data_IF_861365645359
#
_entry.id   IF_861365645359
#
_cell.length_a   1.000
_cell.length_b   1.000
_cell.length_c   1.000
_cell.angle_alpha   90.00
_cell.angle_beta   90.00
_cell.angle_gamma   90.00
#
_symmetry.space_group_name_H-M   'P 1'
#
loop_
_entity.id
_entity.type
_entity.pdbx_description
1 polymer ?
#
# COMPACT_ATOMS: atom_id res chain seq x y z
N UNK A 1 2.73 4.87 1.54
CA UNK A 1 3.23 3.64 1.85
C UNK A 1 3.95 3.34 2.67
N UNK A 2 3.96 2.29 3.47
CA UNK A 2 4.77 1.76 4.55
C UNK A 2 4.92 0.65 4.61
N UNK A 3 6.05 -0.05 5.49
CA UNK A 3 6.53 -1.43 5.43
C UNK A 3 7.24 -2.07 4.49
N UNK A 4 7.75 -1.51 3.36
CA UNK A 4 7.86 -1.78 2.69
C UNK A 4 8.71 -1.39 2.04
N UNK A 5 10.02 -1.49 0.41
CA UNK A 5 10.49 -0.86 -0.16
C UNK A 5 10.65 -1.69 -1.50
N UNK A 6 10.35 -1.40 -2.79
CA UNK A 6 10.82 -1.87 -3.98
C UNK A 6 11.35 -1.01 -5.11
N UNK A 7 11.84 -1.91 -6.06
CA UNK A 7 12.67 -0.99 -7.21
C UNK A 7 11.61 -1.21 -8.27
N UNK A 8 11.75 -0.41 -9.22
CA UNK A 8 10.53 -0.54 -10.32
C UNK A 8 11.56 -0.43 -11.23
N UNK A 9 10.89 -0.67 -12.67
CA UNK A 9 11.64 0.24 -14.05
C UNK A 9 10.56 0.80 -14.69
N UNK A 10 10.09 2.19 -15.24
CA UNK A 10 8.94 2.85 -15.62
C UNK A 10 9.19 2.67 -16.98
N UNK A 11 10.11 2.16 -17.72
CA UNK A 11 10.29 1.58 -19.35
C UNK A 11 9.99 0.38 -19.33
N UNK A 12 9.58 -0.74 -18.52
CA UNK A 12 9.22 -1.87 -18.86
C UNK A 12 7.43 -1.44 -19.31
N UNK A 13 6.78 -2.69 -19.56
CA UNK A 13 5.42 -2.54 -19.90
C UNK A 13 4.41 -2.72 -18.50
N UNK A 14 3.54 -2.52 -18.17
CA UNK A 14 2.92 -2.25 -17.38
C UNK A 14 2.77 -3.88 -16.59
N UNK A 15 2.79 -4.47 -15.13
CA UNK A 15 2.28 -5.56 -14.70
C UNK A 15 3.90 -6.12 -14.82
N UNK A 16 4.81 -5.11 -15.43
CA UNK A 16 6.18 -5.95 -15.47
C UNK A 16 7.68 -4.91 -15.27
N UNK A 17 7.12 -4.26 -14.05
CA UNK A 17 7.84 -3.15 -13.59
C UNK A 17 8.61 -3.08 -12.28
N UNK A 18 7.85 -3.69 -11.49
CA UNK A 18 7.80 -4.22 -10.11
C UNK A 18 9.01 -5.16 -10.14
N UNK A 19 10.05 -5.02 -9.00
CA UNK A 19 11.28 -5.64 -8.33
C UNK A 19 11.97 -5.83 -7.55
N UNK A 20 12.10 -6.75 -6.84
CA UNK A 20 13.13 -6.69 -5.65
C UNK A 20 12.02 -5.76 -4.25
N UNK A 21 10.80 -6.29 -3.94
CA UNK A 21 9.98 -5.71 -3.20
C UNK A 21 10.94 -6.40 -1.78
N UNK A 22 11.01 -5.77 -0.47
CA UNK A 22 11.83 -6.07 0.73
C UNK A 22 11.02 -5.61 1.79
N UNK A 23 10.83 -6.29 2.72
CA UNK A 23 10.04 -5.40 4.29
C UNK A 23 10.98 -4.65 4.93
N UNK A 24 10.10 -4.21 5.84
CA UNK A 24 10.97 -3.12 6.26
C UNK A 24 12.55 -3.32 7.27
N UNK A 25 12.04 -4.74 7.54
CA UNK A 25 13.29 -5.29 8.68
C UNK A 25 14.54 -5.61 6.96
N UNK A 26 14.27 -5.52 5.71
CA UNK A 26 15.07 -6.05 5.11
C UNK A 26 15.31 -6.88 4.34
N UNK A 27 14.19 -8.47 4.36
CA UNK A 27 14.12 -9.89 4.19
C UNK A 27 13.09 -9.30 2.87
N UNK A 28 13.22 -10.18 1.92
CA UNK A 28 12.62 -10.57 0.84
C UNK A 28 10.78 -10.56 0.77
N UNK A 29 10.07 -10.22 -0.10
CA UNK A 29 8.37 -10.86 0.40
C UNK A 29 8.79 -11.93 -0.37
N UNK A 30 8.18 -12.70 0.38
CA UNK A 30 7.83 -14.41 0.34
C UNK A 30 6.44 -14.54 -0.40
N UNK A 31 6.07 -14.66 -1.76
CA UNK A 31 4.89 -15.05 -2.34
C UNK A 31 3.94 -15.69 -2.29
N UNK A 32 4.64 -16.71 -1.18
CA UNK A 32 3.71 -18.18 -0.74
C UNK A 32 3.28 -17.43 0.74
N UNK A 33 3.79 -16.38 1.26
CA UNK A 33 3.25 -16.04 2.85
C UNK A 33 2.39 -14.78 2.53
N UNK A 34 1.46 -14.78 3.90
CA UNK A 34 0.15 -14.12 3.78
C UNK A 34 0.51 -12.88 4.88
N UNK A 35 0.15 -11.56 4.04
CA UNK A 35 0.38 -10.44 4.71
C UNK A 35 -1.08 -9.81 5.16
N UNK A 36 -0.11 -8.83 6.26
CA UNK A 36 -1.75 -8.04 7.02
C UNK A 36 -1.06 -6.35 6.28
N UNK A 37 -2.16 -5.77 5.39
CA UNK A 37 -1.86 -4.91 4.62
C UNK A 37 -3.34 -3.68 5.12
N UNK A 38 -2.98 -2.89 5.34
CA UNK A 38 -3.90 -1.11 5.65
C UNK A 38 -4.32 -0.71 4.54
N UNK A 39 -5.24 -0.80 3.80
CA UNK A 39 -5.58 0.09 2.77
C UNK A 39 -6.74 0.91 3.76
N UNK A 40 -7.70 2.28 2.44
CA UNK A 40 -8.70 2.75 2.47
C UNK A 40 -9.48 2.10 2.28
N UNK A 41 -11.10 2.02 2.87
CA UNK A 41 -12.06 1.60 2.22
C UNK A 41 -12.55 1.66 0.72
N UNK A 42 -11.97 2.51 0.02
CA UNK A 42 -12.52 2.79 -1.70
C UNK A 42 -11.40 1.80 -2.67
N UNK A 43 -9.95 1.54 -2.13
CA UNK A 43 -9.29 0.82 -2.20
C UNK A 43 -9.67 -0.85 -1.76
N UNK A 44 -10.39 -0.92 -0.77
CA UNK A 44 -10.97 -2.14 -0.57
C UNK A 44 -12.38 -2.46 -1.21
N UNK A 45 -13.34 -2.02 -1.85
CA UNK A 45 -13.82 -1.77 -2.42
C UNK A 45 -15.37 -1.94 -2.22
N UNK A 46 -15.34 -0.98 -0.60
CA UNK A 46 -16.73 -0.53 -0.04
C UNK A 46 -17.56 0.10 -1.14
N UNK A 47 -18.61 -0.26 -0.52
CA UNK A 47 -19.94 0.99 -1.66
C UNK A 47 -19.60 1.36 -2.84
N UNK A 48 -20.39 0.84 -3.54
CA UNK A 48 -19.88 1.49 -5.18
C UNK A 48 -18.95 1.46 -5.96
N UNK A 49 -17.99 1.05 -4.75
CA UNK A 49 -16.33 0.75 -5.70
C UNK A 49 -16.68 -0.49 -5.93
N UNK A 50 -17.51 -1.36 -6.04
CA UNK A 50 -17.17 -3.01 -6.21
C UNK A 50 -17.01 -3.67 -7.30
N UNK A 51 -16.52 -2.35 -8.81
CA UNK A 51 -16.18 -3.07 -9.66
C UNK A 51 -14.55 -2.37 -10.39
N UNK A 52 -13.76 -2.84 -8.94
CA UNK A 52 -12.06 -2.85 -8.93
C UNK A 52 -11.59 -1.39 -8.47
N UNK A 53 -12.64 -1.27 -7.15
CA UNK A 53 -12.31 0.37 -6.56
C UNK A 53 -11.93 1.34 -7.09
N UNK A 54 -12.61 1.76 -8.17
CA UNK A 54 -12.19 3.05 -9.24
C UNK A 54 -10.74 2.98 -9.78
N UNK A 55 -9.63 2.22 -9.14
CA UNK A 55 -8.98 2.32 -9.67
C UNK A 55 -7.95 0.87 -9.81
N UNK A 56 -8.62 -0.23 -10.31
CA UNK A 56 -8.50 -1.43 -10.71
C UNK A 56 -8.00 -2.32 -9.73
N UNK A 57 -8.09 -1.90 -8.47
CA UNK A 57 -7.63 -3.20 -7.01
C UNK A 57 -8.43 -3.96 -6.98
N UNK A 58 -9.16 -4.76 -8.07
CA UNK A 58 -9.93 -6.04 -7.90
C UNK A 58 -9.24 -6.88 -6.73
N UNK A 59 -7.95 -7.06 -6.64
CA UNK A 59 -7.06 -8.18 -5.53
C UNK A 59 -7.45 -7.77 -4.18
N UNK A 60 -7.56 -5.94 -3.78
CA UNK A 60 -8.42 -5.88 -2.75
C UNK A 60 -9.42 -5.90 -2.20
N UNK A 61 -10.80 -6.07 -2.90
CA UNK A 61 -12.05 -6.14 -3.16
C UNK A 61 -12.46 -7.24 -1.91
N UNK A 62 -12.76 -6.74 -0.53
CA UNK A 62 -13.50 -7.23 0.21
C UNK A 62 -14.61 -7.05 0.87
N UNK A 63 -15.99 -6.37 -0.03
CA UNK A 63 -16.93 -6.12 0.34
C UNK A 63 -17.70 -6.46 -0.54
N UNK A 64 -17.79 -6.52 -1.36
CA UNK A 64 -18.58 -7.35 -2.83
C UNK A 64 -19.78 -8.28 -2.35
N UNK A 65 -20.20 -8.74 -0.78
CA UNK A 65 -20.63 -9.82 -0.38
C UNK A 65 -20.46 -11.38 -0.50
N UNK A 66 -19.65 -11.32 -1.41
CA UNK A 66 -19.06 -12.57 -1.64
C UNK A 66 -17.18 -12.76 -0.84
N UNK A 67 -18.15 -14.07 0.01
CA UNK A 67 -16.54 -14.34 0.46
C UNK A 67 -15.15 -14.10 -0.25
N UNK A 68 -14.79 -13.10 0.25
CA UNK A 68 -13.16 -13.25 -0.58
C UNK A 68 -12.73 -13.69 -1.83
N UNK A 69 -12.57 -12.44 -2.79
CA UNK A 69 -11.72 -12.69 -3.65
C UNK A 69 -10.34 -13.05 -4.00
N UNK A 70 -10.57 -14.51 -4.03
CA UNK A 70 -8.76 -14.59 -4.07
C UNK A 70 -8.43 -14.98 -2.44
N UNK A 71 -6.82 -14.73 -1.92
CA UNK A 71 -6.50 -14.64 -0.73
C UNK A 71 -6.88 -13.89 0.58
N UNK A 72 -7.79 -12.36 0.08
CA UNK A 72 -7.86 -11.39 0.92
C UNK A 72 -9.40 -11.44 1.87
N UNK A 73 -8.76 -11.50 2.77
CA UNK A 73 -9.53 -11.26 3.95
C UNK A 73 -10.14 -10.01 4.77
N UNK A 74 -10.82 -9.46 5.08
CA UNK A 74 -11.19 -9.02 6.14
C UNK A 74 -11.09 -8.50 7.33
N UNK A 75 -9.81 -8.29 7.97
CA UNK A 75 -9.49 -8.25 9.73
C UNK A 75 -10.23 -7.84 10.59
N UNK A 76 -10.02 -6.26 10.29
CA UNK A 76 -10.57 -5.14 10.83
C UNK A 76 -10.93 -4.18 9.81
N UNK A 77 -12.15 -3.22 10.79
CA UNK A 77 -12.09 -1.97 9.98
C UNK A 77 -12.38 -1.01 11.25
N UNK A 78 -11.10 -0.42 10.82
CA UNK A 78 -10.55 0.93 11.83
C UNK A 78 -11.50 2.16 12.35
N UNK A 79 -12.47 2.20 11.48
CA UNK A 79 -13.64 3.94 11.00
C UNK A 79 -12.48 5.10 11.66
N UNK A 80 -11.06 4.68 11.42
CA UNK A 80 -9.78 5.79 11.34
C UNK A 80 -10.16 6.60 9.62
N UNK A 81 -10.21 7.80 9.65
CA UNK A 81 -10.13 8.51 8.32
C UNK A 81 -8.49 8.92 8.32
N UNK A 82 -8.04 8.86 7.06
CA UNK A 82 -6.86 9.13 7.27
C UNK A 82 -6.35 10.86 7.54
N UNK A 83 -7.26 11.53 7.33
CA UNK A 83 -7.24 12.97 8.22
C UNK A 83 -7.48 12.44 9.63
N UNK A 84 -7.75 12.06 10.52
CA UNK A 84 -7.91 11.66 11.86
C UNK A 84 -6.36 10.99 12.07
N UNK A 85 -5.83 10.11 11.62
CA UNK A 85 -4.74 9.16 11.58
C UNK A 85 -3.61 10.46 11.21
N UNK A 86 -3.46 11.50 10.53
CA UNK A 86 -2.82 12.48 10.53
C UNK A 86 -2.17 13.07 11.67
N UNK A 87 -3.93 13.78 11.74
CA UNK A 87 -3.79 14.72 13.04
C UNK A 87 -3.81 13.84 14.28
N UNK A 88 -3.46 12.54 14.80
CA UNK A 88 -3.26 12.38 15.72
C UNK A 88 -1.50 11.57 15.68
N UNK A 89 -1.28 11.83 14.34
CA UNK A 89 0.51 11.24 14.09
C UNK A 89 0.68 12.83 14.39
N UNK A 90 0.32 13.76 13.91
CA UNK A 90 0.74 15.73 14.27
C UNK A 90 1.05 15.99 15.73
N UNK A 91 -0.22 15.49 16.35
CA UNK A 91 -0.39 15.33 18.11
C UNK A 91 1.17 14.87 18.58
N UNK A 92 1.24 13.57 18.10
CA UNK A 92 1.74 12.85 18.91
C UNK A 92 3.33 13.34 18.94
N UNK A 93 3.68 14.35 17.65
CA UNK A 93 4.60 14.21 16.99
C UNK A 93 4.63 16.25 17.24
N UNK A 94 4.42 16.84 17.68
CA UNK A 94 4.10 18.44 18.18
C UNK A 94 5.49 18.84 18.30
N UNK A 95 6.51 17.96 18.93
CA UNK A 95 7.92 18.62 19.38
C UNK A 95 9.09 18.64 18.54
N UNK A 96 8.43 17.63 17.24
CA UNK A 96 9.31 17.48 16.23
C UNK A 96 9.19 17.98 14.86
N UNK A 97 10.22 18.66 14.37
CA UNK A 97 9.86 19.32 13.38
C UNK A 97 10.18 18.22 12.05
N UNK A 98 9.26 18.10 11.00
CA UNK A 98 8.61 16.79 10.15
C UNK A 98 9.78 17.34 8.97
N UNK A 99 10.71 16.13 9.08
CA UNK A 99 11.44 16.57 7.91
C UNK A 99 10.78 15.71 6.56
N UNK A 100 10.76 16.32 5.16
CA UNK A 100 10.40 15.88 4.40
C UNK A 100 11.80 15.10 3.08
N UNK A 101 12.34 14.28 4.05
CA UNK A 101 13.56 13.37 3.46
C UNK A 101 12.57 12.14 2.78
N UNK A 102 13.40 12.06 1.43
CA UNK A 102 12.95 11.06 0.66
C UNK A 102 13.67 9.51 1.08
N UNK A 103 12.79 8.71 1.53
CA UNK A 103 13.80 7.65 2.48
C UNK A 103 14.37 6.66 1.21
N UNK A 104 14.35 6.61 0.20
CA UNK A 104 14.67 5.49 -0.46
C UNK A 104 14.00 4.19 -1.09
N UNK A 105 12.73 4.38 -0.25
CA UNK A 105 11.96 2.82 -0.31
C UNK A 105 11.52 2.65 -1.74
N UNK A 106 11.11 4.04 -2.63
CA UNK A 106 11.00 3.78 -3.84
C UNK A 106 11.70 4.20 -4.99
N UNK A 107 12.05 2.94 -6.12
CA UNK A 107 13.35 3.78 -6.58
C UNK A 107 13.06 2.70 -7.97
N UNK A 108 12.61 3.98 -9.30
CA UNK A 108 12.81 4.00 -10.62
C UNK A 108 14.27 3.56 -10.93
N UNK A 109 14.64 3.00 -11.67
CA UNK A 109 15.95 1.82 -12.52
C UNK A 109 15.61 3.02 -13.83
N UNK A 110 15.11 3.41 -14.00
CA UNK A 110 15.34 4.71 -15.71
C UNK A 110 15.54 6.11 -14.77
N UNK A 111 15.55 6.36 -13.35
CA UNK A 111 16.01 7.71 -13.12
C UNK A 111 17.36 7.41 -12.37
N UNK A 112 17.59 5.92 -12.45
CA UNK A 112 19.45 6.06 -11.58
C UNK A 112 20.66 6.30 -12.75
N UNK A 113 20.46 7.54 -12.96
CA UNK A 113 21.58 8.37 -13.99
C UNK A 113 21.85 9.78 -13.19
N UNK A 114 21.09 10.20 -12.67
CA UNK A 114 21.20 11.63 -12.95
C UNK A 114 21.42 12.29 -11.23
#
# INVERSE_FOLDING_TARGET
MSGFSYIFDSRKPAGQRVSEIRLADGTELDQNSTYQVAVNDYMAGRQGYAEGNGDGYKMLNCYDGQTTRGNVNLILETNMTYRDALAQYFENHRDTMIDKKTTGRITDLAKKGY
#
